data_IF_646524057914
#
_entry.id   IF_646524057914
#
_cell.length_a   1.000
_cell.length_b   1.000
_cell.length_c   1.000
_cell.angle_alpha   90.00
_cell.angle_beta   90.00
_cell.angle_gamma   90.00
#
_symmetry.space_group_name_H-M   'P 1'
#
loop_
_entity.id
_entity.type
_entity.pdbx_description
1 polymer ?
#
# COMPACT_ATOMS: atom_id res chain seq x y z
N UNK A 1 -0.98 28.00 11.00
CA UNK A 1 0.17 27.36 10.41
C UNK A 1 0.49 25.83 9.70
N UNK A 2 -0.35 25.82 8.97
CA UNK A 2 -0.63 24.86 8.00
C UNK A 2 -0.27 24.89 6.53
N UNK A 3 0.14 25.71 6.04
CA UNK A 3 0.70 25.27 4.25
C UNK A 3 2.01 24.98 4.36
N UNK A 4 2.90 25.43 5.47
CA UNK A 4 4.69 24.70 5.14
C UNK A 4 4.36 23.04 4.99
N UNK A 5 3.46 22.15 5.79
CA UNK A 5 3.67 21.00 6.00
C UNK A 5 3.10 20.08 4.61
N UNK A 6 1.59 21.20 4.17
CA UNK A 6 1.60 20.68 3.12
C UNK A 6 2.20 20.41 1.74
N UNK A 7 2.90 21.89 1.68
CA UNK A 7 3.95 22.17 0.71
C UNK A 7 5.22 20.86 0.88
N UNK A 8 5.23 20.40 2.10
CA UNK A 8 6.57 19.56 2.41
C UNK A 8 6.10 18.11 2.26
N UNK A 9 4.52 17.92 1.91
CA UNK A 9 4.05 16.76 1.67
C UNK A 9 3.50 16.69 0.42
N UNK A 10 4.26 16.18 -0.82
CA UNK A 10 3.34 16.28 -1.35
C UNK A 10 2.61 14.70 -1.85
N UNK A 11 1.81 14.83 -3.23
CA UNK A 11 1.51 13.59 -3.59
C UNK A 11 2.36 12.81 -4.23
N UNK A 12 3.24 13.46 -5.40
CA UNK A 12 4.04 13.31 -6.01
C UNK A 12 5.35 12.31 -4.96
N UNK A 13 5.67 12.95 -4.10
CA UNK A 13 6.46 12.72 -2.90
C UNK A 13 6.24 11.50 -1.91
N UNK A 14 4.80 11.14 -1.89
CA UNK A 14 4.49 9.99 -1.14
C UNK A 14 3.90 9.02 -2.43
N UNK A 15 3.89 9.27 -3.67
CA UNK A 15 3.95 8.27 -4.77
C UNK A 15 5.29 7.82 -4.83
N UNK A 16 6.62 8.22 -4.98
CA UNK A 16 8.11 8.11 -5.23
C UNK A 16 8.32 7.19 -3.56
N UNK A 17 7.77 7.04 -2.50
CA UNK A 17 8.26 6.72 -1.85
C UNK A 17 7.44 5.22 -1.47
N UNK A 18 6.19 5.39 -1.79
CA UNK A 18 5.21 3.75 -2.20
C UNK A 18 6.17 3.00 -3.15
N UNK A 19 6.64 3.77 -4.34
CA UNK A 19 7.42 2.95 -5.16
C UNK A 19 8.58 2.27 -4.48
N UNK A 20 9.34 3.19 -3.69
CA UNK A 20 10.64 2.30 -3.05
C UNK A 20 9.98 1.37 -2.21
N UNK A 21 9.07 1.30 -1.38
CA UNK A 21 8.99 0.39 -1.16
C UNK A 21 7.85 -0.87 -1.18
N UNK A 22 7.27 -0.94 -1.86
CA UNK A 22 6.71 -2.02 -2.92
C UNK A 22 7.73 -2.66 -3.67
N UNK A 23 8.65 -1.99 -4.69
CA UNK A 23 9.94 -2.30 -4.58
C UNK A 23 11.08 -3.27 -3.58
N UNK A 24 11.50 -2.39 -2.82
CA UNK A 24 12.04 -3.08 -1.78
C UNK A 24 11.05 -4.61 -1.58
N UNK A 25 9.76 -4.59 -1.26
CA UNK A 25 8.97 -5.66 -0.80
C UNK A 25 9.09 -6.78 -1.90
N UNK A 26 9.41 -6.47 -3.25
CA UNK A 26 9.30 -7.51 -4.28
C UNK A 26 10.99 -8.15 -4.26
N UNK A 27 11.77 -7.25 -3.99
CA UNK A 27 12.91 -8.05 -3.78
C UNK A 27 13.31 -8.88 -1.96
N UNK A 28 12.38 -8.51 -1.54
CA UNK A 28 12.76 -9.33 -0.40
C UNK A 28 12.50 -10.09 -0.54
N UNK A 29 10.87 -10.51 -0.89
CA UNK A 29 9.77 -12.07 -1.39
C UNK A 29 10.49 -12.86 -2.40
N UNK A 30 11.35 -11.90 -3.46
CA UNK A 30 12.06 -12.73 -4.39
C UNK A 30 13.45 -13.59 -4.18
N UNK A 31 14.14 -12.63 -3.12
CA UNK A 31 15.27 -13.37 -2.74
C UNK A 31 14.97 -14.18 -1.42
N UNK A 32 14.05 -14.38 -0.80
CA UNK A 32 13.67 -15.55 0.00
C UNK A 32 12.68 -16.31 -0.86
N UNK A 33 12.35 -16.71 -1.62
CA UNK A 33 11.70 -17.57 -2.69
C UNK A 33 12.93 -18.33 -3.59
N UNK A 34 13.86 -17.86 -3.58
CA UNK A 34 15.12 -18.26 -3.85
C UNK A 34 15.75 -18.83 -3.15
N UNK A 35 15.91 -18.73 -2.05
CA UNK A 35 16.68 -19.17 -0.48
C UNK A 35 15.87 -20.55 0.12
N UNK A 36 14.67 -20.73 -0.35
CA UNK A 36 13.34 -21.52 0.43
C UNK A 36 12.63 -21.69 -0.63
N UNK A 37 13.12 -22.80 -1.57
CA UNK A 37 12.13 -22.73 -2.44
C UNK A 37 10.90 -24.18 -1.93
N UNK A 38 10.31 -23.79 -2.21
CA UNK A 38 8.65 -24.58 -1.48
C UNK A 38 7.73 -23.74 -0.34
N UNK A 39 8.16 -22.87 0.27
CA UNK A 39 8.07 -22.05 1.28
C UNK A 39 6.24 -21.23 0.49
N UNK A 40 5.28 -21.39 1.18
CA UNK A 40 4.17 -20.76 0.27
C UNK A 40 4.08 -19.23 0.70
N UNK A 41 4.57 -18.74 2.07
CA UNK A 41 4.30 -17.47 2.79
C UNK A 41 5.52 -16.71 2.69
N UNK A 42 5.72 -15.37 1.86
CA UNK A 42 6.61 -14.53 1.79
C UNK A 42 6.93 -13.99 3.33
N UNK A 43 8.33 -13.73 3.80
CA UNK A 43 8.31 -13.72 5.43
C UNK A 43 7.39 -12.11 5.16
N UNK A 44 7.03 -11.97 6.33
CA UNK A 44 6.74 -10.75 7.32
C UNK A 44 7.00 -9.23 6.99
N UNK A 45 8.83 -9.42 6.69
CA UNK A 45 9.10 -8.07 6.19
C UNK A 45 8.83 -7.67 4.80
N UNK A 46 8.16 -8.64 3.75
CA UNK A 46 7.94 -8.17 2.80
C UNK A 46 6.49 -7.83 2.50
N UNK A 47 5.74 -8.58 3.59
CA UNK A 47 4.19 -7.63 3.92
C UNK A 47 4.01 -6.47 4.46
N UNK A 48 5.28 -6.35 5.54
CA UNK A 48 5.16 -4.97 5.74
C UNK A 48 5.72 -3.83 4.96
N UNK A 49 6.44 -4.26 4.10
CA UNK A 49 6.47 -3.18 3.41
C UNK A 49 5.88 -3.03 1.99
N UNK A 50 5.53 -3.87 1.62
CA UNK A 50 4.37 -3.67 0.34
C UNK A 50 2.84 -3.05 1.20
N UNK A 51 2.26 -3.56 2.57
CA UNK A 51 1.57 -2.92 3.34
C UNK A 51 1.61 -1.31 3.34
N UNK A 52 2.84 -1.20 3.63
CA UNK A 52 3.07 0.47 3.82
C UNK A 52 3.35 1.19 2.39
N UNK A 53 3.80 0.58 1.29
CA UNK A 53 3.77 1.43 -0.04
C UNK A 53 2.58 1.59 -0.65
N UNK A 54 1.32 0.41 -0.26
CA UNK A 54 0.24 0.42 -0.70
C UNK A 54 -0.73 1.62 0.01
N UNK A 55 -0.64 1.72 1.35
CA UNK A 55 -0.63 2.96 2.20
C UNK A 55 -0.74 4.21 1.69
N UNK A 56 0.92 4.28 1.06
CA UNK A 56 1.13 5.60 1.24
C UNK A 56 0.53 5.64 -0.38
N UNK A 57 0.50 4.59 -0.89
CA UNK A 57 0.07 4.73 -2.84
C UNK A 57 -1.66 5.80 -2.33
N UNK A 58 -2.37 4.89 -1.78
CA UNK A 58 -3.35 5.16 -1.24
C UNK A 58 -3.28 6.99 -0.86
N UNK A 59 -2.79 7.24 -0.24
CA UNK A 59 -2.52 8.72 0.63
C UNK A 59 -1.79 10.15 -0.22
N UNK A 60 -1.03 9.32 -1.41
CA UNK A 60 -0.93 10.21 -2.34
C UNK A 60 -1.82 10.37 -3.46
N UNK A 61 -3.13 9.68 -3.33
CA UNK A 61 -4.36 9.54 -4.37
C UNK A 61 -5.05 10.72 -3.50
N UNK A 62 -5.56 10.37 -2.40
CA UNK A 62 -6.22 11.14 -1.23
C UNK A 62 -5.35 13.04 -1.67
N UNK A 63 -4.20 12.72 -1.52
CA UNK A 63 -3.17 14.10 -1.13
C UNK A 63 -3.96 15.19 -2.63
N UNK A 64 -3.50 13.71 -3.76
CA UNK A 64 -3.86 15.06 -5.10
C UNK A 64 -5.78 15.18 -5.14
N UNK A 65 -6.93 14.38 -4.46
CA UNK A 65 -8.03 14.99 -4.54
C UNK A 65 -8.03 16.13 -3.54
N UNK A 66 -7.38 16.81 -2.72
CA UNK A 66 -7.50 18.19 -1.49
C UNK A 66 -7.26 17.53 -0.08
N UNK A 67 -6.98 16.37 -0.13
CA UNK A 67 -6.99 15.72 1.74
C UNK A 67 -5.91 16.75 2.33
N UNK A 68 -6.07 17.27 2.46
CA UNK A 68 -4.65 17.50 3.86
C UNK A 68 -3.94 16.94 4.85
N UNK A 69 -2.63 16.93 4.92
CA UNK A 69 -1.66 16.17 5.43
C UNK A 69 -1.80 16.06 6.91
N UNK A 70 -2.82 17.19 7.29
CA UNK A 70 -2.90 16.92 8.90
C UNK A 70 -3.90 15.85 8.89
N UNK A 71 -4.58 15.60 7.69
CA UNK A 71 -5.74 14.63 8.28
C UNK A 71 -5.56 13.32 7.53
N UNK A 72 -4.58 13.19 6.80
CA UNK A 72 -3.96 11.79 6.40
C UNK A 72 -3.43 11.70 7.83
N UNK A 73 -2.64 12.25 7.90
CA UNK A 73 -1.31 11.85 9.84
C UNK A 73 -2.32 11.95 10.94
N UNK A 74 -3.94 11.97 10.64
CA UNK A 74 -4.95 11.84 11.53
C UNK A 74 -4.60 10.15 12.51
N UNK A 75 -5.42 10.15 13.66
CA UNK A 75 -5.75 8.28 14.04
C UNK A 75 -6.34 7.57 12.89
N UNK A 76 -7.33 8.59 11.98
CA UNK A 76 -7.82 7.69 11.61
C UNK A 76 -7.29 7.11 9.95
N UNK A 77 -6.58 7.99 9.55
CA UNK A 77 -5.67 7.54 8.52
C UNK A 77 -4.46 7.64 8.09
N UNK A 78 -4.11 7.60 9.52
CA UNK A 78 -2.24 7.92 9.56
C UNK A 78 -1.86 6.59 9.44
N UNK A 79 -2.40 4.94 10.26
CA UNK A 79 -2.00 3.84 9.96
C UNK A 79 -2.87 2.74 9.42
N UNK A 80 -3.75 3.90 9.19
CA UNK A 80 -5.23 2.13 8.62
C UNK A 80 -5.54 2.57 7.32
N UNK A 81 -5.15 1.62 6.61
CA UNK A 81 -4.94 0.95 5.14
C UNK A 81 -6.61 1.03 4.80
N UNK A 82 -7.33 0.30 5.55
CA UNK A 82 -8.62 0.17 5.35
C UNK A 82 -9.49 1.52 5.78
N UNK A 83 -9.32 2.32 6.38
CA UNK A 83 -9.63 3.83 6.28
C UNK A 83 -9.05 4.62 5.07
N UNK A 84 -7.97 4.22 4.39
CA UNK A 84 -7.56 4.95 3.86
C UNK A 84 -8.22 4.59 2.37
N UNK A 85 -8.24 3.35 2.24
CA UNK A 85 -8.95 2.87 0.99
C UNK A 85 -10.35 2.99 0.79
N UNK A 86 -10.72 3.23 1.66
CA UNK A 86 -12.33 3.16 1.97
C UNK A 86 -12.75 4.63 1.76
N UNK A 87 -12.15 5.59 2.01
CA UNK A 87 -11.95 7.43 1.58
C UNK A 87 -11.43 7.43 0.22
N UNK A 88 -10.72 6.32 -0.33
CA UNK A 88 -10.29 7.02 -1.55
C UNK A 88 -11.37 6.34 -2.58
N UNK A 89 -11.97 5.35 -2.15
CA UNK A 89 -12.47 4.61 -3.06
C UNK A 89 -14.31 5.78 -3.26
N UNK A 90 -14.60 6.53 -1.81
CA UNK A 90 -15.22 7.74 -1.83
C UNK A 90 -14.96 9.14 -2.81
N UNK A 91 -13.81 8.72 -2.54
CA UNK A 91 -13.03 10.03 -3.80
C UNK A 91 -13.01 9.32 -5.27
N UNK A 92 -13.84 8.54 -5.77
CA UNK A 92 -13.47 8.50 -7.07
C UNK A 92 -12.39 7.32 -7.35
N UNK A 93 -11.61 6.64 -6.60
CA UNK A 93 -10.53 6.12 -6.92
C UNK A 93 -10.84 4.93 -8.33
N UNK A 94 -12.08 4.47 -8.09
CA UNK A 94 -12.57 3.67 -9.24
C UNK A 94 -12.12 3.78 -10.76
N UNK A 95 -12.80 5.20 -10.67
CA UNK A 95 -12.41 5.90 -11.76
C UNK A 95 -11.16 5.52 -12.72
N UNK A 96 -9.84 5.10 -12.23
CA UNK A 96 -8.56 5.55 -12.43
C UNK A 96 -8.06 4.03 -12.25
N UNK A 97 -9.02 3.15 -11.47
CA UNK A 97 -8.34 1.86 -11.08
C UNK A 97 -9.34 0.50 -10.95
N UNK A 98 -9.26 -0.11 -11.81
CA UNK A 98 -10.26 -1.30 -12.19
C UNK A 98 -10.14 -2.48 -11.45
N UNK A 99 -10.89 -2.29 -10.21
CA UNK A 99 -10.42 -3.38 -8.64
C UNK A 99 -11.26 -4.32 -9.40
N UNK A 100 -10.44 -5.83 -9.42
CA UNK A 100 -10.01 -7.05 -9.50
C UNK A 100 -10.76 -8.07 -8.02
N UNK A 101 -11.66 -8.88 -8.39
CA UNK A 101 -11.49 -9.94 -7.12
C UNK A 101 -10.72 -9.88 -6.19
N UNK A 102 -9.66 -10.58 -6.73
CA UNK A 102 -7.90 -10.90 -6.10
C UNK A 102 -7.69 -9.34 -5.51
N UNK A 103 -7.93 -7.93 -6.43
CA UNK A 103 -7.26 -7.47 -5.33
C UNK A 103 -8.37 -6.48 -4.11
N UNK A 104 -9.29 -6.98 -3.99
CA UNK A 104 -10.00 -7.17 -3.18
C UNK A 104 -10.01 -8.17 -2.07
N UNK A 105 -9.55 -8.94 -1.97
CA UNK A 105 -9.34 -10.08 -1.53
C UNK A 105 -7.92 -9.94 -0.80
N UNK A 106 -6.93 -9.44 -1.31
CA UNK A 106 -5.53 -9.14 -0.98
C UNK A 106 -5.45 -7.69 -0.29
N UNK A 107 -6.36 -6.56 -0.64
CA UNK A 107 -6.81 -5.89 -0.05
C UNK A 107 -7.29 -6.07 1.81
N UNK A 108 -8.48 -7.12 2.04
CA UNK A 108 -9.17 -7.34 3.04
C UNK A 108 -8.69 -8.39 3.77
N UNK A 109 -7.08 -9.43 3.55
CA UNK A 109 -6.13 -9.78 4.20
C UNK A 109 -5.26 -9.32 4.34
N UNK A 110 -4.72 -8.24 3.95
CA UNK A 110 -3.72 -7.18 4.43
C UNK A 110 -4.20 -6.45 5.59
N UNK A 111 -5.45 -5.80 5.38
CA UNK A 111 -6.10 -5.32 6.56
C UNK A 111 -5.93 -6.30 7.68
N UNK A 112 -6.70 -7.22 7.88
CA UNK A 112 -6.54 -8.23 8.77
C UNK A 112 -5.43 -8.63 9.46
N UNK A 113 -4.56 -8.87 8.55
CA UNK A 113 -2.82 -9.42 9.37
C UNK A 113 -2.50 -8.10 9.85
N UNK A 114 -2.77 -7.18 9.74
CA UNK A 114 -2.06 -5.70 10.12
C UNK A 114 -2.79 -5.27 11.42
N UNK A 115 -4.22 -5.90 12.35
CA UNK A 115 -4.74 -5.39 13.06
C UNK A 115 -4.04 -5.52 14.23
N UNK A 116 -4.60 -4.52 15.09
CA UNK A 116 -3.20 -3.95 16.26
C UNK A 116 -1.73 -3.76 16.06
N UNK A 117 -1.43 -3.88 14.67
CA UNK A 117 0.06 -3.38 14.11
C UNK A 117 0.64 -5.23 14.00
N UNK A 118 -0.17 -6.01 13.96
CA UNK A 118 0.68 -7.54 13.82
C UNK A 118 2.15 -7.61 12.91
N UNK A 119 1.91 -6.89 11.84
CA UNK A 119 3.16 -6.86 11.41
C UNK A 119 4.48 -6.33 11.63
N UNK A 120 4.08 -5.35 12.80
CA UNK A 120 5.61 -4.46 13.41
C UNK A 120 5.48 -5.18 14.67
N UNK A 121 4.88 -6.17 15.56
CA UNK A 121 4.78 -6.69 16.82
C UNK A 121 4.11 -7.74 16.84
N UNK A 122 5.23 -8.83 17.68
CA UNK A 122 4.88 -10.00 17.26
C UNK A 122 3.25 -10.69 18.19
N UNK A 123 2.76 -10.93 17.39
CA UNK A 123 1.32 -11.11 17.87
C UNK A 123 1.10 -12.55 17.57
N UNK A 124 1.55 -13.77 18.65
CA UNK A 124 0.56 -15.12 19.00
C UNK A 124 -0.80 -15.54 18.66
N UNK A 125 -0.53 -16.34 17.39
CA UNK A 125 -2.61 -16.62 17.87
C UNK A 125 -2.07 -17.56 15.83
N UNK A 126 -3.51 -17.75 14.99
CA UNK A 126 -3.60 -18.10 13.74
C UNK A 126 -3.67 -16.95 13.05
N UNK A 127 -2.32 -16.57 12.34
CA UNK A 127 -2.64 -15.64 10.92
C UNK A 127 -3.40 -16.13 9.60
N UNK A 128 -3.89 -15.61 8.89
CA UNK A 128 -4.05 -16.08 7.13
C UNK A 128 -2.98 -14.91 6.78
N UNK A 129 -1.98 -15.34 6.00
CA UNK A 129 -1.38 -14.36 5.30
C UNK A 129 -2.01 -14.90 3.69
N UNK A 130 -2.18 -13.84 3.02
CA UNK A 130 -2.30 -13.54 1.31
C UNK A 130 -1.41 -14.38 0.76
N UNK A 131 -1.87 -15.31 -0.13
CA UNK A 131 -0.53 -15.81 -1.19
C UNK A 131 0.04 -14.10 -1.97
N UNK A 132 1.50 -14.17 -2.22
CA UNK A 132 1.89 -13.30 -2.65
C UNK A 132 1.65 -12.84 -4.05
N UNK A 133 1.21 -14.02 -4.99
CA UNK A 133 0.64 -13.46 -5.97
C UNK A 133 -0.55 -12.65 -6.36
N UNK A 134 -1.20 -12.17 -5.18
CA UNK A 134 -2.24 -11.70 -5.42
C UNK A 134 -2.03 -10.01 -4.78
N UNK A 135 -0.96 -10.14 -3.53
CA UNK A 135 -0.54 -9.09 -3.17
C UNK A 135 0.35 -8.23 -4.05
N UNK A 136 0.94 -8.57 -4.86
CA UNK A 136 2.01 -7.62 -5.83
C UNK A 136 1.26 -6.93 -6.39
N UNK A 137 0.82 -7.82 -7.35
CA UNK A 137 -0.33 -7.41 -8.60
C UNK A 137 -1.06 -6.26 -8.34
N UNK A 138 -2.14 -6.26 -6.56
CA UNK A 138 -2.08 -4.94 -6.04
C UNK A 138 -2.02 -3.84 -6.44
N UNK A 139 -0.63 -4.39 -5.37
CA UNK A 139 0.23 -3.00 -5.02
C UNK A 139 0.87 -2.64 -6.12
N UNK A 140 1.87 -3.08 -7.25
CA UNK A 140 1.82 -2.22 -8.50
C UNK A 140 1.27 -1.93 -9.56
N UNK A 141 -0.04 -2.60 -9.77
CA UNK A 141 -1.20 -1.89 -10.40
C UNK A 141 -1.86 -0.63 -9.49
N UNK A 142 -2.33 -0.90 -8.29
CA UNK A 142 -2.83 0.53 -7.81
C UNK A 142 -1.56 1.61 -7.85
N UNK A 143 -0.45 1.36 -7.94
CA UNK A 143 0.31 2.58 -7.67
C UNK A 143 0.47 2.97 -9.21
N UNK A 144 0.74 2.07 -10.51
CA UNK A 144 0.53 2.28 -11.58
C UNK A 144 -0.60 3.36 -12.13
N UNK A 145 -1.91 3.08 -11.66
CA UNK A 145 -3.23 3.72 -11.38
C UNK A 145 -2.81 5.17 -10.83
N UNK A 146 -2.04 5.11 -9.35
CA UNK A 146 -2.31 6.44 -8.90
C UNK A 146 -0.93 7.64 -9.22
N UNK A 147 0.12 6.61 -9.68
CA UNK A 147 1.58 7.11 -9.67
C UNK A 147 1.04 7.93 -11.16
N UNK A 148 0.53 7.68 -12.54
CA UNK A 148 0.20 8.55 -13.67
C UNK A 148 -0.82 9.42 -12.90
N UNK A 149 -1.51 9.32 -12.37
CA UNK A 149 -2.51 10.56 -12.26
C UNK A 149 -1.78 11.53 -11.48
N UNK A 150 -0.72 11.36 -10.20
CA UNK A 150 0.14 12.66 -9.47
C UNK A 150 1.18 13.20 -10.41
N UNK A 151 1.38 12.73 -11.45
CA UNK A 151 2.96 12.61 -12.38
C UNK A 151 3.90 12.30 -12.24
N UNK A 152 4.36 11.23 -11.49
CA UNK A 152 5.21 9.91 -11.36
C UNK A 152 5.08 9.10 -11.83
N UNK A 153 6.32 8.44 -12.30
CA UNK A 153 6.87 7.37 -12.84
C UNK A 153 6.70 5.98 -12.22
N UNK A 154 5.93 4.96 -12.24
CA UNK A 154 5.54 3.34 -11.78
C UNK A 154 6.42 2.35 -12.29
N UNK A 155 6.19 1.17 -12.29
CA UNK A 155 6.40 0.21 -12.12
C UNK A 155 6.40 -0.13 -13.87
N UNK A 156 6.90 -0.52 -14.55
CA UNK A 156 7.02 -1.02 -16.49
C UNK A 156 5.64 -2.86 -16.24
N UNK A 157 5.33 -2.45 -17.31
CA UNK A 157 4.22 -3.13 -17.41
C UNK A 157 5.11 -4.28 -17.75
N UNK A 158 5.48 -5.63 -17.81
CA UNK A 158 5.97 -6.68 -18.29
C UNK A 158 5.37 -7.23 -18.65
#
# INVERSE_FOLDING_TARGET
>A
MTKDEDERTTAVGLARYAYEYIAAARLVDSDHAEKHAGEQISPVTAYFLVYHGIELTLKAYLRHTGVTVRVLRSAKYGHDLHACYRKAKEEGLLDIFNETPDDRSAMQMLVGLNVGHGLRYIQTGMKQFPVWSIVEPLAVRLHQAVAHLVGYRSFLVA
#
